data_IF_975145195460
#
_entry.id   IF_975145195460
#
_cell.length_a   1.000
_cell.length_b   1.000
_cell.length_c   1.000
_cell.angle_alpha   90.00
_cell.angle_beta   90.00
_cell.angle_gamma   90.00
#
_symmetry.space_group_name_H-M   'P 1'
#
loop_
_entity.id
_entity.type
_entity.pdbx_description
1 polymer ?
#
# COMPACT_ATOMS: atom_id res chain seq x y z
N UNK A 1 -14.44 -11.58 -6.85
CA UNK A 1 -15.67 -10.42 -6.88
C UNK A 1 -15.88 -9.76 -8.14
N UNK A 2 -17.00 -9.51 -8.14
CA UNK A 2 -17.46 -8.89 -9.53
C UNK A 2 -16.41 -7.22 -9.44
N UNK A 3 -15.98 -6.59 -10.77
CA UNK A 3 -15.30 -5.05 -10.43
C UNK A 3 -16.40 -4.61 -10.10
N UNK A 4 -17.32 -4.37 -10.30
CA UNK A 4 -18.70 -3.32 -9.74
C UNK A 4 -18.44 -2.94 -8.07
N UNK A 5 -18.16 -5.04 -7.08
CA UNK A 5 -18.61 -5.02 -5.71
C UNK A 5 -16.72 -4.15 -5.47
N UNK A 6 -16.10 -4.79 -5.94
CA UNK A 6 -14.39 -4.15 -5.72
C UNK A 6 -14.53 -2.46 -5.56
N UNK A 7 -15.33 -2.29 -6.95
CA UNK A 7 -14.89 -0.38 -6.79
C UNK A 7 -15.67 -0.17 -5.40
N UNK A 8 -17.01 -0.69 -5.28
CA UNK A 8 -18.03 0.02 -4.44
C UNK A 8 -17.21 -0.38 -3.01
N UNK A 9 -16.68 -1.20 -2.40
CA UNK A 9 -15.45 -1.60 -1.44
C UNK A 9 -14.62 -0.60 -1.33
N UNK A 10 -13.77 -0.24 -2.16
CA UNK A 10 -12.65 1.06 -2.20
C UNK A 10 -13.01 1.75 -2.00
N UNK A 11 -14.80 2.68 -2.84
CA UNK A 11 -15.06 3.71 -2.62
C UNK A 11 -15.55 3.82 -1.04
N UNK A 12 -16.15 3.06 -0.53
CA UNK A 12 -16.64 2.80 0.59
C UNK A 12 -15.25 3.09 1.86
N UNK A 13 -14.08 2.46 1.05
CA UNK A 13 -12.85 2.55 2.23
C UNK A 13 -13.08 4.08 2.39
N UNK A 14 -12.57 4.80 1.25
CA UNK A 14 -12.15 5.76 1.36
C UNK A 14 -12.80 7.08 1.71
N UNK A 15 -14.34 6.51 1.83
CA UNK A 15 -15.44 7.33 2.57
C UNK A 15 -15.30 8.15 3.84
N UNK A 16 -16.40 8.84 3.91
CA UNK A 16 -16.52 9.64 5.54
C UNK A 16 -16.89 8.60 6.41
N UNK A 17 -17.42 7.11 5.87
CA UNK A 17 -17.40 6.10 6.87
C UNK A 17 -16.07 5.46 7.49
N UNK A 18 -15.17 5.41 6.79
CA UNK A 18 -13.91 5.32 7.50
C UNK A 18 -12.86 5.69 6.96
N UNK A 19 -12.13 5.95 5.86
CA UNK A 19 -10.65 6.82 6.14
C UNK A 19 -11.03 8.07 5.90
N UNK A 20 -12.06 8.55 5.28
CA UNK A 20 -12.48 10.23 5.03
C UNK A 20 -13.39 10.25 6.52
N UNK A 21 -13.61 9.47 6.89
CA UNK A 21 -14.11 10.24 8.89
C UNK A 21 -13.38 11.20 9.37
N UNK A 22 -14.21 11.98 10.12
CA UNK A 22 -13.32 13.43 10.91
C UNK A 22 -12.30 12.76 11.83
N UNK A 23 -12.84 11.52 12.21
CA UNK A 23 -11.74 10.80 13.77
C UNK A 23 -11.15 9.89 13.07
N UNK A 24 -10.19 9.24 11.65
CA UNK A 24 -9.94 8.72 11.27
C UNK A 24 -8.12 10.31 10.88
N UNK A 25 -7.58 10.25 11.39
CA UNK A 25 -6.68 11.22 11.98
C UNK A 25 -5.29 10.71 11.12
N UNK A 26 -4.47 11.22 10.38
CA UNK A 26 -3.17 11.48 10.49
C UNK A 26 -2.45 10.53 11.64
N UNK A 27 -1.49 9.65 11.82
CA UNK A 27 -0.97 8.83 10.42
C UNK A 27 -1.79 7.97 10.34
N UNK A 28 -1.97 6.98 9.37
CA UNK A 28 -2.88 5.93 8.62
C UNK A 28 -2.07 5.13 7.63
N UNK A 29 -2.68 3.74 8.44
CA UNK A 29 -1.91 2.49 7.60
C UNK A 29 -2.97 1.95 7.50
N UNK A 30 -2.80 1.48 5.76
CA UNK A 30 -4.36 0.65 5.60
C UNK A 30 -3.71 -0.90 5.01
N UNK A 31 -3.99 -1.90 5.39
CA UNK A 31 -3.13 -3.26 4.90
C UNK A 31 -4.31 -3.81 4.82
N UNK A 32 -4.05 -5.60 4.45
CA UNK A 32 -4.24 -6.48 3.98
C UNK A 32 -4.43 -7.19 2.74
N UNK A 33 -4.66 -8.35 2.36
CA UNK A 33 -5.19 -8.94 0.79
C UNK A 33 -6.22 -8.16 0.71
N UNK A 34 -5.93 -7.22 -0.70
CA UNK A 34 -7.25 -6.55 -1.56
C UNK A 34 -7.58 -7.64 -2.43
N UNK A 35 -6.83 -8.74 -2.62
CA UNK A 35 -7.18 -8.97 -3.79
C UNK A 35 -7.22 -8.10 -5.41
N UNK A 36 -6.76 -7.19 -5.35
CA UNK A 36 -6.38 -6.53 -6.31
C UNK A 36 -5.12 -6.59 -6.77
N UNK A 37 -4.80 -6.42 -7.91
CA UNK A 37 -3.41 -6.23 -8.68
C UNK A 37 -2.94 -4.78 -8.85
N UNK A 38 -1.42 -4.48 -9.00
CA UNK A 38 -1.51 -3.16 -9.20
C UNK A 38 -1.45 -2.48 -10.63
N UNK A 39 -2.60 -3.13 -11.20
CA UNK A 39 -2.57 -2.54 -12.63
C UNK A 39 -4.32 -2.47 -12.67
N UNK A 40 -5.15 -2.84 -11.54
CA UNK A 40 -6.31 -2.34 -11.62
C UNK A 40 -6.78 -1.34 -11.30
N UNK A 41 -7.93 -0.73 -11.67
CA UNK A 41 -8.39 0.58 -11.13
C UNK A 41 -8.54 0.81 -9.91
N UNK A 42 -9.21 -0.26 -8.82
CA UNK A 42 -9.22 -0.01 -7.74
C UNK A 42 -7.70 0.19 -6.46
N UNK A 43 -6.90 -0.44 -7.27
CA UNK A 43 -5.14 -0.45 -6.60
C UNK A 43 -4.82 1.23 -6.84
N UNK A 44 -5.17 1.62 -8.06
CA UNK A 44 -4.86 3.11 -8.49
C UNK A 44 -5.23 4.06 -7.87
N UNK A 45 -6.72 3.97 -7.92
CA UNK A 45 -7.67 4.54 -6.45
C UNK A 45 -7.13 4.59 -5.24
N UNK A 46 -6.24 3.58 -4.68
CA UNK A 46 -6.08 3.41 -3.03
C UNK A 46 -4.61 4.42 -3.30
N UNK A 47 -3.79 3.94 -4.31
CA UNK A 47 -2.58 4.41 -4.86
C UNK A 47 -2.45 6.09 -4.86
N UNK A 48 -3.75 6.27 -5.34
CA UNK A 48 -3.40 7.86 -5.34
C UNK A 48 -4.22 8.65 -3.84
N UNK A 49 -4.74 8.12 -3.25
CA UNK A 49 -5.21 8.22 -2.11
C UNK A 49 -4.30 8.09 -0.85
N UNK A 50 -4.08 7.17 -0.97
CA UNK A 50 -2.19 7.13 0.12
C UNK A 50 -1.36 5.88 -0.89
N UNK A 51 -0.27 5.76 -0.16
CA UNK A 51 0.93 5.19 -1.01
C UNK A 51 1.02 3.67 -0.49
N UNK A 52 1.47 2.71 -2.01
CA UNK A 52 1.66 1.17 -1.53
C UNK A 52 2.78 1.42 -0.99
N UNK A 53 3.67 1.14 0.04
CA UNK A 53 5.11 0.80 0.16
C UNK A 53 5.72 0.25 -0.35
N UNK A 54 5.54 -0.94 -1.52
CA UNK A 54 6.15 -1.77 -2.39
C UNK A 54 6.63 -0.78 -3.37
N UNK A 55 5.85 0.55 -3.56
CA UNK A 55 5.98 1.00 -4.82
C UNK A 55 6.79 2.74 -4.11
N UNK A 56 6.44 2.93 -2.65
CA UNK A 56 6.93 4.11 -2.54
C UNK A 56 8.59 4.10 -1.64
N UNK A 57 8.81 2.90 -1.55
CA UNK A 57 10.53 2.29 -1.16
C UNK A 57 11.37 2.73 -1.84
N UNK A 58 12.27 3.29 -1.56
CA UNK A 58 13.78 3.68 -2.64
C UNK A 58 14.19 2.30 -2.78
N UNK A 59 14.54 2.32 -3.74
CA UNK A 59 15.90 0.56 -4.40
C UNK A 59 14.93 -0.44 -4.04
N UNK A 60 13.42 -0.56 -3.94
CA UNK A 60 12.83 -1.52 -3.87
C UNK A 60 12.51 -2.34 -4.98
N UNK A 61 11.90 -3.10 -5.68
CA UNK A 61 11.36 -3.75 -6.24
C UNK A 61 10.11 -4.59 -5.86
N UNK A 62 9.07 -4.05 -6.42
CA UNK A 62 7.92 -4.76 -6.06
C UNK A 62 7.80 -6.40 -6.37
N UNK A 63 7.58 -7.06 -5.38
CA UNK A 63 7.15 -8.81 -5.44
C UNK A 63 5.86 -8.89 -4.93
N UNK A 64 5.71 -10.40 -5.70
CA UNK A 64 4.07 -10.85 -5.74
C UNK A 64 4.71 -12.03 -4.18
N UNK A 65 3.26 -12.17 -3.96
CA UNK A 65 3.08 -12.13 -2.39
C UNK A 65 2.15 -14.06 -2.66
N UNK A 66 1.22 -13.78 -3.40
CA UNK A 66 1.00 -15.25 -3.94
C UNK A 66 1.03 -16.20 -5.04
N UNK A 67 0.86 -17.59 -4.89
CA UNK A 67 1.07 -17.79 -4.37
C UNK A 67 2.30 -18.39 -4.08
N UNK A 68 2.41 -18.56 -2.66
CA UNK A 68 3.59 -18.85 -1.52
C UNK A 68 4.69 -19.84 -2.24
N UNK A 69 4.41 -20.63 -2.94
CA UNK A 69 5.23 -21.76 -3.33
C UNK A 69 5.52 -20.90 -5.04
N UNK A 70 4.65 -20.38 -5.79
CA UNK A 70 5.37 -20.06 -6.70
C UNK A 70 4.13 -18.42 -6.77
N UNK A 71 5.30 -17.73 -6.54
CA UNK A 71 4.54 -16.71 -6.60
C UNK A 71 3.75 -15.52 -7.33
N UNK A 72 3.27 -15.61 -8.38
CA UNK A 72 2.06 -15.15 -9.46
C UNK A 72 1.38 -13.78 -9.44
N UNK A 73 0.62 -13.27 -8.00
CA UNK A 73 0.01 -12.47 -7.90
C UNK A 73 0.61 -11.58 -6.93
N UNK A 74 0.29 -10.09 -6.98
CA UNK A 74 0.56 -9.01 -6.32
C UNK A 74 -0.73 -8.79 -5.40
N UNK A 75 -1.58 -9.05 -4.34
CA UNK A 75 -2.44 -9.00 -3.76
C UNK A 75 -2.52 -8.72 -2.33
N UNK A 76 -1.48 -8.47 -1.78
CA UNK A 76 -1.45 -8.04 -0.70
C UNK A 76 -0.66 -6.82 -0.63
N UNK A 77 -1.17 -5.67 0.24
CA UNK A 77 -0.75 -4.44 -0.02
C UNK A 77 -0.95 -3.51 1.37
N UNK A 78 -0.06 -2.77 1.54
CA UNK A 78 0.63 -1.79 2.58
C UNK A 78 0.53 -0.34 2.14
N UNK A 79 -0.32 0.16 2.61
CA UNK A 79 -0.57 2.00 2.23
C UNK A 79 -0.57 2.62 3.30
N UNK A 80 -0.26 3.59 3.07
CA UNK A 80 0.32 4.63 3.54
C UNK A 80 0.22 6.11 3.28
N UNK A 81 -0.18 6.85 4.74
CA UNK A 81 -0.67 8.27 4.21
C UNK A 81 0.65 9.21 4.73
N UNK A 82 0.88 10.48 3.49
CA UNK A 82 2.49 11.12 3.77
C UNK A 82 2.47 11.62 5.38
N UNK A 83 2.23 11.10 6.06
CA UNK A 83 2.44 11.63 7.51
C UNK A 83 3.89 10.14 7.79
N UNK A 84 3.63 9.60 6.98
CA UNK A 84 4.55 8.17 7.35
C UNK A 84 5.35 8.55 5.68
N UNK A 85 6.73 7.43 5.92
CA UNK A 85 7.67 7.11 5.05
C UNK A 85 8.06 5.32 4.97
N UNK A 86 8.04 4.76 3.81
CA UNK A 86 8.33 3.82 4.57
C UNK A 86 9.95 3.86 3.81
N UNK A 87 10.60 2.69 5.11
CA UNK A 87 12.29 3.21 4.34
C UNK A 87 12.93 1.85 4.19
N UNK A 88 12.13 0.57 4.42
CA UNK A 88 11.99 -0.48 4.21
C UNK A 88 11.24 -1.67 3.43
N UNK A 89 11.11 -2.67 2.88
CA UNK A 89 10.48 -3.44 2.48
C UNK A 89 11.09 -5.39 2.38
N UNK A 90 10.54 -6.28 2.71
CA UNK A 90 10.78 -7.78 2.66
C UNK A 90 9.48 -8.48 2.14
N UNK A 91 9.65 -9.34 1.56
CA UNK A 91 9.18 -10.70 1.51
C UNK A 91 9.59 -11.55 1.57
N UNK A 92 9.83 -12.09 2.86
CA UNK A 92 10.51 -13.21 3.11
C UNK A 92 10.10 -14.39 2.23
N UNK A 93 10.97 -15.84 1.28
CA UNK A 93 10.38 -16.37 0.59
C UNK A 93 11.41 -17.57 1.08
N UNK A 94 11.27 -17.92 2.03
CA UNK A 94 12.23 -18.89 2.58
C UNK A 94 10.95 -20.17 2.83
N UNK A 95 11.84 -20.98 3.43
CA UNK A 95 11.03 -22.58 3.52
C UNK A 95 10.02 -22.63 4.38
N UNK A 96 10.28 -21.96 5.39
CA UNK A 96 9.23 -21.55 6.56
C UNK A 96 8.29 -20.51 5.73
N UNK A 97 8.57 -19.44 5.50
CA UNK A 97 7.18 -18.62 4.74
C UNK A 97 6.52 -19.46 3.68
N UNK A 98 6.97 -20.58 2.86
CA UNK A 98 6.16 -21.06 1.96
C UNK A 98 4.95 -22.27 2.41
N UNK A 99 5.45 -22.67 3.80
CA UNK A 99 4.68 -23.52 4.63
C UNK A 99 3.72 -22.84 5.19
N UNK A 100 4.11 -21.92 5.87
CA UNK A 100 3.30 -21.17 6.92
C UNK A 100 2.05 -20.71 6.12
N UNK A 101 2.01 -20.23 4.90
CA UNK A 101 0.45 -19.42 4.64
C UNK A 101 0.92 -19.91 3.08
N UNK A 102 -0.36 -20.14 2.70
CA UNK A 102 -0.98 -19.47 0.91
C UNK A 102 0.15 -18.49 0.21
N UNK A 103 0.05 -17.42 1.38
CA UNK A 103 0.68 -15.81 0.85
C UNK A 103 2.06 -15.53 1.14
N UNK A 104 2.78 -15.41 1.24
CA UNK A 104 3.79 -14.80 1.26
C UNK A 104 3.69 -13.48 2.37
N UNK A 105 4.96 -13.64 3.53
CA UNK A 105 4.53 -12.53 4.38
C UNK A 105 5.27 -10.86 3.66
N UNK A 106 4.89 -10.42 3.71
CA UNK A 106 4.94 -8.49 2.97
C UNK A 106 5.23 -7.84 4.56
N UNK A 107 6.32 -7.47 4.52
CA UNK A 107 6.77 -6.54 6.18
C UNK A 107 7.05 -5.30 5.69
N UNK A 108 7.21 -4.30 6.29
CA UNK A 108 7.19 -2.72 6.18
C UNK A 108 8.57 -2.00 7.32
N UNK A 109 9.04 -1.29 6.98
CA UNK A 109 9.40 -0.60 7.83
C UNK A 109 9.11 1.02 7.96
N UNK A 110 8.35 1.09 8.72
CA UNK A 110 7.89 2.68 8.62
C UNK A 110 8.59 3.96 9.62
N UNK A 111 8.71 4.76 8.64
CA UNK A 111 8.87 5.66 9.79
C UNK A 111 7.88 7.07 9.77
N UNK A 112 7.68 7.71 10.83
CA UNK A 112 6.85 8.58 11.25
C UNK A 112 7.29 10.26 10.84
N UNK A 113 6.99 10.95 9.99
CA UNK A 113 7.58 12.15 9.64
C UNK A 113 7.12 13.24 11.00
N UNK A 114 8.24 14.19 11.04
CA UNK A 114 7.92 15.52 11.93
C UNK A 114 7.17 16.74 10.66
N UNK A 115 6.96 17.80 11.42
CA UNK A 115 6.09 18.52 10.38
C UNK A 115 6.25 18.82 9.36
N UNK A 116 8.25 19.19 10.10
CA UNK A 116 8.98 19.87 8.59
C UNK A 116 9.24 18.92 7.95
N UNK A 117 9.43 17.81 7.77
CA UNK A 117 9.95 16.53 7.13
C UNK A 117 8.57 16.33 5.90
N UNK A 118 7.55 16.67 6.66
CA UNK A 118 6.13 16.54 5.80
C UNK A 118 5.68 17.49 4.66
N UNK A 119 6.40 18.62 5.06
CA UNK A 119 6.75 20.02 4.20
C UNK A 119 7.70 19.86 3.20
N UNK A 120 9.16 18.99 3.48
CA UNK A 120 9.82 19.12 2.52
C UNK A 120 9.59 17.77 1.25
N UNK A 121 8.85 17.09 1.65
CA UNK A 121 8.33 15.78 0.72
C UNK A 121 7.22 16.41 -0.54
N UNK A 122 6.61 17.39 0.15
CA UNK A 122 5.55 18.12 -0.71
C UNK A 122 5.32 19.25 -1.57
N UNK A 123 7.00 19.46 -1.07
CA UNK A 123 8.21 20.34 -2.10
C UNK A 123 8.82 19.99 -3.05
N UNK A 124 9.07 18.73 -2.83
CA UNK A 124 9.92 17.39 -3.89
C UNK A 124 8.97 16.95 -5.07
N UNK A 125 7.76 17.46 -5.23
CA UNK A 125 6.87 16.67 -5.86
C UNK A 125 7.08 17.63 -7.51
N UNK A 126 7.58 17.08 -8.54
CA UNK A 126 7.87 17.94 -9.35
C UNK A 126 6.51 18.54 -9.84
N UNK A 127 6.77 20.03 -10.19
CA UNK A 127 5.44 20.54 -10.58
C UNK A 127 5.81 20.10 -12.25
N UNK A 128 4.79 19.13 -12.82
CA UNK A 128 4.96 18.89 -14.32
C UNK A 128 4.00 19.99 -15.10
N UNK A 129 5.05 20.99 -14.91
CA UNK A 129 4.41 22.10 -15.51
C UNK A 129 4.60 22.00 -17.36
N UNK A 130 3.25 22.39 -17.86
CA UNK A 130 3.51 22.21 -19.43
C UNK A 130 4.18 21.55 -20.39
#
# INVERSE_FOLDING_TARGET
>A
LRGRERRAQVESLLSRHWLGHPKCQTPTILCGDFNLQPNSREWQTLNTALSDVQNATLDHIPQKTFASRLPTLRIDHIFIDNALQAIGVQIPNNALARVASDHLPLIADIRLLGADQITSVEHSIPSDGE
#
